data_IF_632251777786
#
_entry.id   IF_632251777786
#
_cell.length_a   1.000
_cell.length_b   1.000
_cell.length_c   1.000
_cell.angle_alpha   90.00
_cell.angle_beta   90.00
_cell.angle_gamma   90.00
#
_symmetry.space_group_name_H-M   'P 1'
#
loop_
_entity.id
_entity.type
_entity.pdbx_description
1 polymer ?
#
# COMPACT_ATOMS: atom_id res chain seq x y z
N UNK A 1 53.40 32.00 6.49
CA UNK A 1 52.15 32.54 5.87
C UNK A 1 51.11 32.01 5.84
N UNK A 2 51.56 30.50 5.05
CA UNK A 2 50.33 29.47 4.96
C UNK A 2 49.66 29.35 6.15
N UNK A 3 50.02 29.41 7.59
CA UNK A 3 49.49 29.55 9.02
C UNK A 3 47.79 29.63 8.97
N UNK A 4 48.13 30.95 8.64
CA UNK A 4 47.34 32.34 8.87
C UNK A 4 45.90 31.72 7.57
N UNK A 5 46.00 31.00 6.33
CA UNK A 5 44.72 30.91 5.61
C UNK A 5 44.72 29.25 5.71
N UNK A 6 45.63 28.23 6.33
CA UNK A 6 44.90 26.63 6.49
C UNK A 6 44.78 26.90 7.99
N UNK A 7 43.21 26.85 8.14
CA UNK A 7 42.76 26.29 9.53
C UNK A 7 41.98 25.67 9.65
N UNK A 8 42.34 24.18 10.41
CA UNK A 8 41.93 23.26 10.76
C UNK A 8 40.35 23.45 11.20
N UNK A 9 39.39 22.52 10.28
CA UNK A 9 37.87 22.64 10.44
C UNK A 9 37.29 23.87 9.71
N UNK A 10 37.60 24.50 9.47
CA UNK A 10 37.43 25.81 8.48
C UNK A 10 37.48 25.92 7.14
N UNK A 11 38.58 25.90 7.01
CA UNK A 11 39.45 25.49 5.32
C UNK A 11 39.47 24.26 5.05
N UNK A 12 39.70 23.93 3.95
CA UNK A 12 40.28 22.86 3.35
C UNK A 12 41.90 22.91 3.56
N UNK A 13 42.65 21.34 3.27
CA UNK A 13 44.09 21.20 3.94
C UNK A 13 44.80 21.78 2.63
N UNK A 14 44.23 22.08 1.60
CA UNK A 14 45.03 22.88 0.49
C UNK A 14 44.28 24.46 0.19
N UNK A 15 45.10 25.00 -0.06
CA UNK A 15 45.18 26.50 -0.22
C UNK A 15 45.40 26.59 -2.21
N UNK A 16 44.47 26.94 -2.75
CA UNK A 16 44.99 27.80 -4.28
C UNK A 16 45.01 29.29 -4.25
N UNK A 17 46.42 29.66 -5.04
CA UNK A 17 46.92 30.52 -4.82
C UNK A 17 46.32 30.52 -6.51
N UNK A 18 45.71 31.84 -7.03
CA UNK A 18 44.96 32.01 -8.28
C UNK A 18 46.12 32.99 -9.18
N UNK A 19 47.03 32.47 -10.20
CA UNK A 19 47.41 33.88 -10.94
C UNK A 19 46.44 33.95 -11.83
N UNK A 20 46.37 35.36 -12.56
CA UNK A 20 45.26 35.91 -13.32
C UNK A 20 46.22 35.79 -14.99
N UNK A 21 47.06 35.53 -14.83
CA UNK A 21 47.81 35.31 -16.40
C UNK A 21 48.37 33.87 -16.77
N UNK A 22 48.53 33.11 -17.55
CA UNK A 22 48.24 31.75 -18.19
C UNK A 22 50.43 31.94 -18.72
N UNK A 23 50.33 33.11 -19.13
CA UNK A 23 52.06 33.17 -19.70
C UNK A 23 53.07 33.22 -17.96
N UNK A 24 52.33 34.24 -16.94
CA UNK A 24 52.76 34.49 -15.52
C UNK A 24 52.90 33.13 -15.55
N UNK A 25 52.14 32.23 -14.98
CA UNK A 25 52.19 31.10 -14.32
C UNK A 25 53.34 30.18 -15.12
N UNK A 26 53.00 30.22 -15.96
CA UNK A 26 53.90 29.11 -17.01
C UNK A 26 55.75 29.57 -16.60
N UNK A 27 55.88 30.78 -16.96
CA UNK A 27 57.40 31.35 -16.78
C UNK A 27 57.37 31.20 -15.34
N UNK A 28 56.65 31.08 -14.21
CA UNK A 28 56.50 30.66 -12.47
C UNK A 28 56.87 28.98 -12.58
N UNK A 29 56.14 28.53 -13.37
CA UNK A 29 56.93 27.20 -13.14
C UNK A 29 58.01 26.56 -13.91
N UNK A 30 58.49 27.34 -14.69
CA UNK A 30 59.87 27.18 -16.09
C UNK A 30 60.98 27.94 -15.19
N UNK A 31 60.74 28.80 -14.43
CA UNK A 31 61.92 29.31 -13.88
C UNK A 31 62.30 30.21 -12.39
N UNK A 32 60.57 29.30 -11.88
CA UNK A 32 60.87 29.45 -10.50
C UNK A 32 60.52 28.15 -9.48
N UNK A 33 61.10 26.86 -9.67
CA UNK A 33 60.58 25.59 -9.24
C UNK A 33 61.07 25.81 -7.53
N UNK A 34 61.91 26.49 -7.43
CA UNK A 34 61.61 26.21 -5.57
C UNK A 34 60.54 26.79 -4.89
N UNK A 35 60.43 27.86 -5.58
CA UNK A 35 59.13 28.54 -5.28
C UNK A 35 58.00 27.71 -5.76
N UNK A 36 57.53 26.49 -6.47
CA UNK A 36 56.62 25.82 -6.78
C UNK A 36 56.70 24.28 -5.69
N UNK A 37 57.75 24.18 -5.70
CA UNK A 37 58.26 23.16 -4.45
C UNK A 37 57.97 23.42 -3.24
N UNK A 38 58.38 24.54 -2.75
CA UNK A 38 58.08 25.37 -1.29
C UNK A 38 56.31 24.97 -1.84
N UNK A 39 55.56 26.08 -2.00
CA UNK A 39 54.71 25.83 -1.87
C UNK A 39 53.61 24.94 -1.81
N UNK A 40 54.02 23.95 -2.82
CA UNK A 40 53.22 22.06 -2.67
C UNK A 40 53.30 21.77 -1.21
N UNK A 41 55.23 22.16 -0.71
CA UNK A 41 55.16 21.49 0.63
C UNK A 41 54.55 22.06 1.56
N UNK A 42 54.35 23.42 1.58
CA UNK A 42 53.51 24.62 2.33
C UNK A 42 51.48 24.07 2.30
N UNK A 43 51.29 23.03 1.46
CA UNK A 43 50.18 22.71 0.42
C UNK A 43 49.61 23.96 -0.18
N UNK A 44 50.27 24.97 -0.48
CA UNK A 44 49.28 25.82 -1.30
C UNK A 44 49.83 25.14 -3.27
N UNK A 45 49.01 25.01 -3.86
CA UNK A 45 49.07 25.07 -4.92
C UNK A 45 48.61 26.12 -6.05
N UNK A 46 49.41 26.60 -6.70
CA UNK A 46 49.43 27.65 -7.81
C UNK A 46 48.94 27.34 -9.01
N UNK A 47 47.55 28.28 -9.24
CA UNK A 47 46.96 27.64 -10.61
C UNK A 47 46.61 29.00 -11.33
N UNK A 48 46.19 28.81 -12.50
CA UNK A 48 46.33 29.24 -13.99
C UNK A 48 44.95 29.50 -13.97
N UNK A 49 43.85 30.18 -14.81
CA UNK A 49 42.64 30.35 -15.19
C UNK A 49 42.30 29.03 -15.73
N UNK A 50 42.70 28.69 -16.62
CA UNK A 50 42.41 27.13 -17.38
C UNK A 50 42.64 26.00 -16.31
N UNK A 51 43.32 26.24 -15.23
CA UNK A 51 43.61 24.65 -14.28
C UNK A 51 42.84 25.01 -13.23
N UNK A 52 42.17 26.45 -13.16
CA UNK A 52 41.27 26.94 -11.94
C UNK A 52 39.86 26.14 -12.11
N UNK A 53 39.72 26.41 -13.36
CA UNK A 53 38.22 26.30 -13.92
C UNK A 53 38.21 24.32 -14.11
N UNK A 54 39.50 23.96 -14.62
CA UNK A 54 39.13 22.32 -14.43
C UNK A 54 39.26 22.08 -13.33
N UNK A 55 40.16 22.65 -12.08
CA UNK A 55 39.51 22.27 -10.76
C UNK A 55 38.22 22.07 -10.33
N UNK A 56 37.66 23.28 -10.67
CA UNK A 56 36.41 23.48 -10.28
C UNK A 56 34.92 22.38 -10.85
N UNK A 57 35.71 22.19 -12.07
CA UNK A 57 34.69 21.23 -13.31
C UNK A 57 34.62 20.01 -12.28
N UNK A 58 35.69 19.61 -12.19
CA UNK A 58 36.40 18.23 -11.06
C UNK A 58 35.22 18.46 -9.80
N UNK A 59 35.56 19.36 -8.76
CA UNK A 59 34.65 19.31 -7.47
C UNK A 59 32.97 19.19 -8.33
N UNK A 60 33.30 20.36 -9.04
CA UNK A 60 31.18 20.48 -9.81
C UNK A 60 30.80 18.57 -9.94
N UNK A 61 31.44 17.66 -10.52
CA UNK A 61 31.43 16.67 -10.81
C UNK A 61 31.13 15.58 -9.47
N UNK A 62 32.05 15.89 -8.79
CA UNK A 62 32.00 14.51 -7.38
C UNK A 62 31.24 15.35 -6.66
N UNK A 63 30.92 16.74 -6.64
CA UNK A 63 29.35 16.89 -5.69
C UNK A 63 28.30 16.80 -6.19
N UNK A 64 28.14 16.27 -7.80
CA UNK A 64 26.98 16.25 -8.30
C UNK A 64 27.11 14.76 -8.36
N UNK A 65 27.51 13.88 -8.33
CA UNK A 65 27.86 12.38 -8.09
C UNK A 65 27.19 12.07 -6.60
N UNK A 66 27.45 13.30 -5.51
CA UNK A 66 26.88 13.06 -4.19
C UNK A 66 25.63 13.51 -4.17
N UNK A 67 25.28 14.34 -4.65
CA UNK A 67 23.56 14.36 -4.33
C UNK A 67 22.92 13.51 -5.49
N UNK A 68 23.17 13.18 -6.36
CA UNK A 68 22.51 11.84 -7.38
C UNK A 68 22.35 10.55 -6.26
N UNK A 69 23.83 10.08 -5.47
CA UNK A 69 23.26 9.07 -4.84
C UNK A 69 22.52 9.04 -3.68
N UNK A 70 22.25 10.33 -2.60
CA UNK A 70 21.09 10.65 -1.66
C UNK A 70 19.74 10.45 -2.28
N UNK A 71 20.01 10.70 -3.66
CA UNK A 71 18.20 10.77 -3.73
C UNK A 71 17.96 9.22 -4.39
N UNK A 72 18.50 8.88 -4.61
CA UNK A 72 18.54 6.83 -4.95
C UNK A 72 17.85 6.04 -3.57
N UNK A 73 18.69 6.59 -2.68
CA UNK A 73 18.37 5.76 -1.32
C UNK A 73 16.68 5.90 -1.04
N UNK A 74 16.58 7.51 -1.11
CA UNK A 74 14.96 7.97 -0.71
C UNK A 74 14.18 7.36 -1.37
N UNK A 75 14.69 7.24 -2.67
CA UNK A 75 13.47 6.81 -3.69
C UNK A 75 13.40 4.92 -3.54
N UNK A 76 14.65 4.34 -2.87
CA UNK A 76 14.19 3.08 -2.58
C UNK A 76 13.54 2.59 -1.39
N UNK A 77 13.65 3.73 -0.86
CA UNK A 77 12.86 3.72 0.72
C UNK A 77 11.28 3.75 0.35
N UNK A 78 10.86 4.61 -0.26
CA UNK A 78 9.40 4.68 -0.56
C UNK A 78 9.38 3.91 -1.25
N UNK A 79 9.70 3.19 -2.68
CA UNK A 79 9.27 2.15 -3.17
C UNK A 79 9.19 0.71 -2.03
N UNK A 80 10.04 0.84 -1.40
CA UNK A 80 10.07 -0.57 -0.03
C UNK A 80 8.39 0.14 0.26
N UNK A 81 8.01 0.86 0.90
CA UNK A 81 7.19 1.21 1.41
C UNK A 81 5.94 0.79 0.71
N UNK A 82 5.78 1.57 -0.43
CA UNK A 82 4.67 1.13 -1.32
C UNK A 82 4.43 -0.33 -1.38
N UNK A 83 5.42 -0.87 -1.76
CA UNK A 83 5.54 -2.68 -1.69
C UNK A 83 4.78 -3.63 -0.41
N UNK A 84 5.20 -2.97 0.81
CA UNK A 84 4.15 -3.15 1.87
C UNK A 84 2.61 -2.56 1.69
N UNK A 85 2.29 -1.41 0.97
CA UNK A 85 0.93 -1.18 1.16
C UNK A 85 0.32 -1.94 0.10
N UNK A 86 1.11 -2.28 -0.98
CA UNK A 86 0.33 -3.26 -1.99
C UNK A 86 -0.09 -4.60 -1.32
N UNK A 87 1.16 -5.22 -0.81
CA UNK A 87 0.74 -6.35 0.19
C UNK A 87 -0.38 -6.22 0.65
N UNK A 88 -0.56 -5.22 1.88
CA UNK A 88 -1.68 -5.39 3.04
C UNK A 88 -2.72 -4.71 2.02
N UNK A 89 -2.55 -4.13 1.02
CA UNK A 89 -3.82 -4.11 0.04
C UNK A 89 -4.84 -5.89 -0.13
N UNK A 90 -3.52 -6.29 -0.34
CA UNK A 90 -3.64 -7.76 -1.48
C UNK A 90 -4.82 -8.61 -0.35
N UNK A 91 -3.78 -8.12 0.76
CA UNK A 91 -4.03 -9.52 2.16
C UNK A 91 -6.02 -8.74 2.32
N UNK A 92 -6.27 -7.58 2.56
CA UNK A 92 -7.65 -7.16 2.47
C UNK A 92 -8.37 -7.55 1.67
N UNK A 93 -7.83 -7.08 0.14
CA UNK A 93 -9.16 -7.98 -1.15
C UNK A 93 -8.90 -9.88 -0.98
N UNK A 94 -7.85 -10.04 -0.68
CA UNK A 94 -7.93 -11.55 -0.49
C UNK A 94 -9.36 -12.14 0.83
N UNK A 95 -9.25 -11.32 1.70
CA UNK A 95 -10.00 -11.55 2.91
C UNK A 95 -11.68 -11.12 2.48
N UNK A 96 -11.93 -10.02 1.87
CA UNK A 96 -13.20 -9.63 1.31
C UNK A 96 -13.42 -10.81 0.45
N UNK A 97 -12.63 -11.32 -0.36
CA UNK A 97 -12.68 -12.29 -1.44
C UNK A 97 -13.94 -13.59 -0.53
N UNK A 98 -13.31 -14.13 0.09
CA UNK A 98 -13.63 -15.12 1.18
C UNK A 98 -15.31 -15.22 1.69
N UNK A 99 -14.90 -13.45 2.49
CA UNK A 99 -16.60 -12.90 2.71
C UNK A 99 -17.27 -12.84 1.92
N UNK A 100 -17.40 -12.50 0.62
CA UNK A 100 -17.98 -12.83 -0.55
C UNK A 100 -18.57 -13.96 -0.85
N UNK A 101 -17.54 -14.97 -0.71
CA UNK A 101 -17.66 -16.59 -1.02
C UNK A 101 -18.97 -16.89 0.22
N UNK A 102 -18.63 -16.85 1.32
CA UNK A 102 -19.57 -17.13 2.98
C UNK A 102 -20.94 -16.52 1.85
N UNK A 103 -21.15 -15.48 1.59
CA UNK A 103 -22.59 -14.71 1.43
C UNK A 103 -22.90 -15.24 0.28
N UNK A 104 -22.27 -15.53 -0.59
CA UNK A 104 -22.71 -16.63 -1.94
C UNK A 104 -23.65 -17.50 -1.26
N UNK A 105 -22.58 -18.50 -0.58
CA UNK A 105 -22.87 -19.39 -0.17
C UNK A 105 -24.59 -19.49 1.09
N UNK A 106 -24.16 -18.53 1.73
CA UNK A 106 -25.44 -18.33 3.04
C UNK A 106 -26.76 -17.95 1.77
N UNK A 107 -26.81 -17.23 0.55
CA UNK A 107 -27.85 -16.65 -0.45
C UNK A 107 -28.16 -18.05 -1.21
N UNK A 108 -26.95 -18.86 -1.41
CA UNK A 108 -28.06 -20.22 -2.08
C UNK A 108 -28.51 -20.94 -0.60
N UNK A 109 -28.51 -21.14 -0.01
CA UNK A 109 -29.16 -21.65 1.39
C UNK A 109 -30.44 -21.07 1.55
N UNK A 110 -30.67 -19.35 1.35
CA UNK A 110 -31.82 -19.05 1.70
C UNK A 110 -32.90 -19.29 0.42
N UNK A 111 -32.56 -19.43 -0.79
CA UNK A 111 -33.24 -19.54 -2.19
C UNK A 111 -33.79 -20.87 -1.75
N UNK A 112 -33.38 -21.70 -1.24
CA UNK A 112 -33.51 -23.17 -1.30
C UNK A 112 -34.66 -23.36 0.03
N UNK A 113 -34.53 -22.54 0.74
CA UNK A 113 -35.54 -22.62 1.87
C UNK A 113 -36.65 -22.18 1.34
N UNK A 114 -36.47 -20.93 0.70
CA UNK A 114 -37.54 -20.14 0.13
C UNK A 114 -38.49 -21.01 -1.03
N UNK A 115 -37.54 -21.71 -1.84
CA UNK A 115 -38.12 -22.75 -2.78
C UNK A 115 -38.61 -24.04 -2.11
N UNK A 116 -38.24 -24.25 -1.06
CA UNK A 116 -39.35 -25.46 0.32
C UNK A 116 -40.26 -24.90 0.57
N UNK A 117 -40.52 -23.93 0.66
CA UNK A 117 -41.85 -23.07 1.28
C UNK A 117 -42.62 -22.94 0.39
N UNK A 118 -42.00 -22.37 -0.78
CA UNK A 118 -43.37 -22.10 -2.05
C UNK A 118 -43.82 -23.12 -2.08
N UNK A 119 -43.11 -24.60 -2.60
CA UNK A 119 -43.70 -25.78 -2.93
C UNK A 119 -44.66 -26.62 -1.80
N UNK A 120 -44.15 -26.18 -0.30
CA UNK A 120 -45.19 -26.35 0.70
C UNK A 120 -46.89 -25.26 0.50
N UNK A 121 -46.45 -24.03 0.18
CA UNK A 121 -47.54 -23.29 -0.26
C UNK A 121 -48.57 -23.76 -0.85
N UNK A 122 -48.03 -24.21 -2.32
CA UNK A 122 -48.95 -24.91 -3.31
C UNK A 122 -49.64 -26.14 -2.99
N UNK A 123 -48.80 -27.46 -2.10
CA UNK A 123 -49.20 -28.14 -1.71
C UNK A 123 -50.91 -27.86 -0.54
N UNK A 124 -50.55 -26.99 0.09
CA UNK A 124 -51.58 -26.78 1.25
C UNK A 124 -52.88 -26.01 0.30
N UNK A 125 -52.25 -25.30 -0.76
CA UNK A 125 -53.23 -24.85 -1.75
C UNK A 125 -54.33 -25.94 -1.79
N UNK A 126 -54.06 -27.10 -2.66
CA UNK A 126 -54.53 -27.75 -3.40
C UNK A 126 -54.78 -29.08 -2.27
N UNK A 127 -54.86 -29.25 -1.16
CA UNK A 127 -55.09 -30.10 0.08
C UNK A 127 -57.03 -28.95 0.94
N UNK A 128 -56.63 -27.99 0.32
CA UNK A 128 -57.58 -26.78 0.87
C UNK A 128 -59.22 -27.31 0.15
N UNK A 129 -58.72 -27.82 -1.17
CA UNK A 129 -60.30 -28.26 -1.54
C UNK A 129 -61.01 -29.30 -1.45
N UNK A 130 -60.76 -30.37 -0.73
CA UNK A 130 -61.20 -31.85 -0.27
C UNK A 130 -61.32 -30.99 1.14
N UNK A 131 -63.00 -30.51 0.72
CA UNK A 131 -64.29 -30.40 2.04
C UNK A 131 -64.97 -31.90 2.31
N UNK A 132 -64.73 -32.65 3.00
CA UNK A 132 -65.36 -34.23 3.26
C UNK A 132 -66.79 -33.75 2.82
N UNK A 133 -67.94 -34.14 1.82
CA UNK A 133 -69.13 -34.11 1.95
C UNK A 133 -70.17 -34.12 3.15
N UNK A 134 -70.94 -32.50 3.67
CA UNK A 134 -71.52 -32.83 4.79
C UNK A 134 -72.57 -34.01 4.62
N UNK A 135 -72.27 -34.84 5.71
CA UNK A 135 -73.01 -35.41 6.31
C UNK A 135 -74.62 -35.41 6.53
N UNK A 136 -75.57 -36.08 5.23
CA UNK A 136 -76.96 -35.32 5.54
C UNK A 136 -77.85 -36.01 6.54
N UNK A 137 -78.07 -35.12 7.58
CA UNK A 137 -78.65 -35.21 8.81
C UNK A 137 -79.63 -36.03 8.84
N UNK A 138 -79.41 -37.23 9.89
CA UNK A 138 -79.99 -38.74 10.26
C UNK A 138 -81.50 -38.04 10.55
N UNK A 139 -82.09 -39.32 10.10
CA UNK A 139 -83.78 -38.77 10.72
C UNK A 139 -83.82 -38.76 12.31
N UNK A 140 -84.65 -37.83 12.69
CA UNK A 140 -84.90 -37.80 14.38
C UNK A 140 -85.72 -38.65 14.98
N UNK A 141 -85.47 -39.62 16.38
CA UNK A 141 -85.11 -40.82 16.87
C UNK A 141 -86.85 -41.35 17.28
N UNK A 142 -87.51 -41.87 16.78
CA UNK A 142 -88.99 -42.31 17.18
C UNK A 142 -89.28 -42.19 18.96
N UNK A 143 -90.27 -41.55 19.16
CA UNK A 143 -90.46 -41.22 20.48
C UNK A 143 -90.86 -42.98 20.64
N UNK A 144 -90.80 -43.42 21.91
CA UNK A 144 -90.91 -44.54 22.35
C UNK A 144 -91.97 -44.59 23.69
N UNK A 145 -93.24 -44.59 23.06
CA UNK A 145 -94.28 -44.58 24.31
C UNK A 145 -94.16 -45.98 25.29
N UNK A 146 -93.83 -45.31 26.58
CA UNK A 146 -93.91 -45.83 27.81
C UNK A 146 -95.41 -46.10 28.06
N UNK A 147 -95.47 -47.70 28.58
CA UNK A 147 -97.09 -47.91 28.65
C UNK A 147 -96.71 -47.75 30.67
N UNK A 148 -97.45 -47.16 30.36
CA UNK A 148 -98.80 -46.98 31.98
C UNK A 148 -99.48 -48.27 32.50
N UNK A 149 -98.64 -48.41 33.54
CA UNK A 149 -99.29 -49.58 34.45
C UNK A 149 -100.65 -49.65 34.34
N UNK A 150 -101.42 -50.47 35.07
CA UNK A 150 -102.36 -50.89 35.83
C UNK A 150 -103.01 -52.49 35.52
N UNK A 151 -102.59 -53.19 36.88
CA UNK A 151 -103.89 -54.10 37.17
C UNK A 151 -103.33 -55.44 36.92
N UNK A 152 -103.44 -56.51 37.52
CA UNK A 152 -104.05 -57.39 39.22
C UNK A 152 -104.69 -58.59 38.31
N UNK A 153 -104.77 -59.79 38.98
CA UNK A 153 -105.04 -60.91 38.89
C UNK A 153 -104.84 -61.86 37.80
#
# INVERSE_FOLDING_TARGET
>A
MAERYLVPGETQDIALIFVPSESVYAELHESFDDVIQKAFRARVVIVSPSLLMLAIQVVQAISKDARMRQQADRIRAEVGELVKDVTRLRDRVGDLSKHFGLVGDDVSKVLISADKIAKRGMRLELLEFETPPAAAPAPPPAVRDVPLSGAAE
#
